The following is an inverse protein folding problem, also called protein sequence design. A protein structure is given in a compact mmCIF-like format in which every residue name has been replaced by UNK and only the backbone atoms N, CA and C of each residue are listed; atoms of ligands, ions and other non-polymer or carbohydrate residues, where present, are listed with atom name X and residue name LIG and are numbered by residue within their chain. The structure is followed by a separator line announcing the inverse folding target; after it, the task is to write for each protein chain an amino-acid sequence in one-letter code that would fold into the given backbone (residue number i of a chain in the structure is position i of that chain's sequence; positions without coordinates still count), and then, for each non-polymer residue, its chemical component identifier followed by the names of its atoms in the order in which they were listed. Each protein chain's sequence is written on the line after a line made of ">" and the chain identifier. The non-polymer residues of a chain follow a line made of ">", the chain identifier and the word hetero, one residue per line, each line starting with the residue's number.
data_IF_307222831831
#
_entry.id   IF_307222831831
#
_cell.length_a   1.000
_cell.length_b   1.000
_cell.length_c   1.000
_cell.angle_alpha   90.00
_cell.angle_beta   90.00
_cell.angle_gamma   90.00
#
_symmetry.space_group_name_H-M   'P 1'
#
loop_
_entity.id
_entity.type
_entity.pdbx_description
1 polymer ?
#
# COMPACT_ATOMS: atom_id res chain seq x y z
N UNK A 1 23.78 0.64 -12.83
CA UNK A 1 23.31 1.80 -13.27
C UNK A 1 22.85 2.31 -12.50
N UNK A 2 22.98 4.11 -12.21
CA UNK A 2 22.73 4.75 -11.64
C UNK A 2 21.08 5.20 -11.72
N UNK A 3 20.31 4.57 -11.20
CA UNK A 3 18.55 5.00 -11.28
C UNK A 3 17.73 6.70 -11.06
N UNK A 4 19.13 7.21 -10.26
CA UNK A 4 18.34 8.57 -9.25
C UNK A 4 18.26 9.69 -10.66
N UNK A 5 17.07 10.11 -10.05
CA UNK A 5 16.27 10.73 -11.39
C UNK A 5 14.99 10.21 -11.99
N UNK A 6 15.08 9.15 -12.61
CA UNK A 6 14.05 8.12 -12.70
C UNK A 6 12.93 8.04 -11.99
N UNK A 7 12.95 8.05 -10.90
CA UNK A 7 12.10 7.88 -9.88
C UNK A 7 11.07 9.43 -10.03
N UNK A 8 11.52 10.12 -10.62
CA UNK A 8 10.54 11.44 -10.47
C UNK A 8 9.56 11.32 -11.80
N UNK A 9 9.53 10.53 -12.84
CA UNK A 9 9.00 10.37 -14.12
C UNK A 9 8.36 9.36 -13.98
N UNK A 10 8.10 8.47 -13.03
CA UNK A 10 7.42 7.57 -13.07
C UNK A 10 5.96 7.40 -12.12
N UNK A 11 6.49 8.44 -10.91
CA UNK A 11 5.07 8.77 -10.20
C UNK A 11 5.12 10.46 -10.06
N UNK A 12 3.97 11.09 -9.71
CA UNK A 12 3.67 11.88 -9.38
C UNK A 12 4.13 13.11 -7.51
N UNK A 13 4.05 11.87 -6.73
CA UNK A 13 4.86 11.40 -5.87
C UNK A 13 5.50 10.77 -5.04
N UNK A 14 6.80 10.62 -4.56
CA UNK A 14 7.78 9.34 -4.07
C UNK A 14 7.62 9.73 -2.35
N UNK A 15 6.97 8.03 -1.77
CA UNK A 15 7.09 8.38 -0.39
C UNK A 15 8.56 7.58 0.00
N UNK A 16 9.34 8.33 0.39
CA UNK A 16 11.06 8.19 1.17
C UNK A 16 10.63 7.19 1.99
N UNK A 17 11.79 6.55 2.69
CA UNK A 17 11.98 6.04 4.00
C UNK A 17 11.74 6.61 4.78
N UNK A 18 11.44 6.59 6.07
CA UNK A 18 11.26 7.52 6.90
C UNK A 18 11.07 6.56 8.36
N UNK A 19 11.25 7.22 9.47
CA UNK A 19 10.65 6.21 10.97
C UNK A 19 9.28 6.34 11.06
N UNK A 20 8.30 6.96 10.03
CA UNK A 20 6.93 7.04 9.81
C UNK A 20 6.77 5.65 9.26
N UNK A 21 7.44 5.36 7.96
CA UNK A 21 6.23 4.39 7.56
C UNK A 21 7.16 3.15 7.91
N UNK A 22 8.61 2.87 8.56
CA UNK A 22 8.82 1.69 9.39
C UNK A 22 7.77 1.17 10.25
N UNK A 23 7.28 2.02 11.45
CA UNK A 23 6.64 2.28 12.11
C UNK A 23 5.35 1.34 11.74
N UNK A 24 5.11 2.24 10.92
CA UNK A 24 3.55 1.34 10.25
C UNK A 24 3.95 0.58 9.66
N UNK A 25 4.74 -0.24 9.04
CA UNK A 25 5.34 -1.67 8.68
C UNK A 25 5.22 -2.74 9.80
N UNK A 26 5.84 -1.97 10.38
CA UNK A 26 5.79 -3.16 11.62
C UNK A 26 4.76 -3.28 12.14
N UNK A 27 3.63 -2.57 12.28
CA UNK A 27 2.23 -2.53 12.71
C UNK A 27 1.84 -3.48 11.35
N UNK A 28 1.35 -3.27 10.28
CA UNK A 28 0.97 -4.69 9.30
C UNK A 28 1.56 -5.69 8.96
N UNK A 29 2.76 -5.99 9.59
CA UNK A 29 3.62 -7.00 9.49
C UNK A 29 3.38 -7.92 10.64
N UNK A 30 2.84 -7.16 12.11
CA UNK A 30 2.53 -7.68 13.67
C UNK A 30 0.90 -8.03 13.36
N UNK A 31 0.58 -7.51 12.74
CA UNK A 31 -1.46 -7.46 12.94
C UNK A 31 -1.79 -8.08 11.81
N UNK A 32 -1.44 -8.03 10.80
CA UNK A 32 -1.49 -9.02 9.21
C UNK A 32 -1.26 -9.90 8.83
N UNK A 33 0.39 -10.15 9.72
CA UNK A 33 1.27 -11.35 9.08
C UNK A 33 1.57 -11.14 7.64
N UNK A 34 1.94 -9.44 7.32
CA UNK A 34 2.61 -9.07 6.06
C UNK A 34 4.12 -9.36 6.43
N UNK A 35 4.65 -9.79 4.74
CA UNK A 35 6.13 -9.67 5.15
C UNK A 35 6.48 -8.68 5.06
N UNK A 36 7.99 -7.87 5.42
CA UNK A 36 8.72 -6.66 5.24
C UNK A 36 8.34 -6.00 4.47
N UNK A 37 8.42 -6.41 3.24
CA UNK A 37 8.38 -5.63 1.95
C UNK A 37 7.08 -5.32 1.93
N UNK A 38 5.83 -6.31 1.37
CA UNK A 38 4.56 -6.19 1.49
C UNK A 38 3.97 -4.64 2.38
N UNK A 39 4.12 -5.06 3.78
CA UNK A 39 4.30 -4.23 4.73
C UNK A 39 4.54 -2.81 4.45
N UNK A 40 5.97 -2.46 3.66
CA UNK A 40 6.24 -1.34 3.26
C UNK A 40 5.60 -0.55 2.36
N UNK A 41 5.03 -1.28 1.63
CA UNK A 41 4.12 -0.90 0.12
C UNK A 41 2.93 -0.35 0.63
N UNK A 42 2.08 -1.60 1.58
CA UNK A 42 0.82 -1.01 2.43
C UNK A 42 0.54 0.87 3.27
N UNK A 43 2.14 0.72 3.62
CA UNK A 43 2.41 1.87 4.73
C UNK A 43 2.88 2.89 3.66
N UNK A 44 3.16 2.64 2.62
CA UNK A 44 3.71 3.31 1.34
C UNK A 44 2.30 4.38 1.12
N UNK A 45 1.47 2.97 0.76
CA UNK A 45 0.25 3.38 0.52
C UNK A 45 -0.45 4.58 1.14
N UNK A 46 -0.70 4.48 2.47
CA UNK A 46 -0.95 4.84 3.80
C UNK A 46 -0.66 6.21 3.53
N UNK A 47 0.63 6.60 3.98
CA UNK A 47 1.17 7.81 4.12
C UNK A 47 1.43 8.34 2.42
N UNK A 48 1.25 8.16 1.59
CA UNK A 48 1.01 9.20 0.33
C UNK A 48 -0.97 9.56 0.38
N UNK A 49 -1.76 8.86 1.31
CA UNK A 49 -2.95 9.54 1.00
C UNK A 49 -3.79 8.71 0.28
N UNK A 50 -3.27 7.66 -0.56
CA UNK A 50 -3.76 6.68 -1.50
C UNK A 50 -5.59 6.47 -1.01
N UNK A 51 -6.60 6.35 -2.07
CA UNK A 51 -7.90 5.66 -1.50
C UNK A 51 -7.85 3.93 -1.82
N UNK A 52 -7.04 3.94 -2.98
CA UNK A 52 -6.86 2.79 -3.51
C UNK A 52 -5.35 2.17 -3.81
N UNK A 53 -5.21 1.29 -3.06
CA UNK A 53 -3.72 0.30 -3.55
C UNK A 53 -4.13 -1.27 -4.30
N UNK A 54 -3.99 -0.69 -5.54
CA UNK A 54 -4.10 -1.18 -6.31
C UNK A 54 -2.54 -2.52 -6.27
N UNK A 55 -3.03 -4.16 -6.51
CA UNK A 55 -2.13 -4.87 -6.47
C UNK A 55 -2.33 -6.36 -7.30
N UNK A 56 -1.62 -7.22 -8.21
CA UNK A 56 -2.06 -8.72 -8.49
C UNK A 56 -1.29 -9.50 -7.65
N UNK A 57 -1.02 -9.25 -6.34
CA UNK A 57 -0.31 -10.20 -5.43
C UNK A 57 -1.71 -11.14 -4.50
N UNK A 58 -1.46 -12.04 -4.79
CA UNK A 58 -2.34 -12.92 -3.86
C UNK A 58 -2.57 -13.08 -2.47
N UNK A 59 -1.14 -13.04 -1.89
CA UNK A 59 -0.91 -13.27 -0.10
C UNK A 59 -1.56 -11.66 -0.19
N UNK A 60 -1.37 -10.34 -0.83
CA UNK A 60 -2.11 -9.15 -0.35
C UNK A 60 -3.34 -9.29 -0.37
N UNK A 61 -3.71 -9.39 -1.26
CA UNK A 61 -5.44 -9.65 -1.61
C UNK A 61 -6.10 -10.34 -0.75
N UNK A 62 -5.66 -11.95 -0.25
CA UNK A 62 -6.23 -12.60 0.93
C UNK A 62 -6.29 -11.67 2.13
N UNK A 63 -5.48 -10.86 2.38
CA UNK A 63 -5.51 -10.15 3.95
C UNK A 63 -5.80 -8.71 3.50
N UNK A 64 -6.15 -8.55 2.40
CA UNK A 64 -7.56 -7.44 2.11
C UNK A 64 -8.17 -6.44 3.13
N UNK A 65 -8.76 -7.55 3.64
CA UNK A 65 -9.90 -7.15 4.75
C UNK A 65 -9.09 -6.61 6.06
N UNK A 66 -7.66 -7.67 6.42
CA UNK A 66 -7.07 -6.61 7.54
C UNK A 66 -6.21 -5.70 7.54
N UNK A 67 -5.87 -5.59 5.90
CA UNK A 67 -5.17 -4.24 5.68
C UNK A 67 -5.88 -2.95 5.78
N UNK A 68 -7.47 -2.92 5.19
CA UNK A 68 -7.88 -2.48 5.07
C UNK A 68 -8.75 -1.64 6.59
N UNK A 69 -8.97 -2.49 7.23
CA UNK A 69 -9.44 -2.54 8.62
C UNK A 69 -8.07 -1.66 9.99
N UNK A 70 -7.02 -2.21 9.20
CA UNK A 70 -5.83 -1.50 10.32
C UNK A 70 -5.43 -0.26 9.81
N UNK A 71 -5.37 -0.35 8.40
CA UNK A 71 -5.89 1.32 7.99
C UNK A 71 -6.23 2.62 8.47
N UNK A 72 -7.51 1.76 8.42
CA UNK A 72 -8.63 3.04 8.87
C UNK A 72 -8.55 2.91 10.45
N UNK A 73 -8.17 2.21 11.30
CA UNK A 73 -7.62 2.13 12.92
C UNK A 73 -6.58 3.00 12.78
N UNK A 74 -5.70 3.52 11.79
CA UNK A 74 -4.64 4.38 11.88
C UNK A 74 -4.72 5.77 11.01
N UNK A 75 -6.10 5.92 11.02
CA UNK A 75 -6.86 7.19 10.56
C UNK A 75 -6.78 7.10 8.80
N UNK A 76 -6.36 6.02 8.04
CA UNK A 76 -6.16 5.93 6.37
C UNK A 76 -7.42 5.41 5.64
N UNK A 77 -7.92 6.01 4.61
CA UNK A 77 -8.78 5.82 3.82
C UNK A 77 -8.16 4.34 2.74
N UNK A 78 -7.76 3.35 3.28
CA UNK A 78 -7.67 2.94 2.10
C UNK A 78 -7.72 1.59 1.88
N UNK A 79 -8.44 1.34 0.30
CA UNK A 79 -9.13 -0.18 -0.23
C UNK A 79 -8.08 -1.07 -0.92
N UNK A 80 -7.67 -2.45 -0.93
CA UNK A 80 -6.77 -3.30 -1.32
C UNK A 80 -7.65 -3.52 -2.81
N UNK A 81 -6.82 -3.73 -3.86
CA UNK A 81 -8.12 -4.46 -4.69
C UNK A 81 -7.35 -4.97 -5.67
N UNK A 82 -7.70 -6.10 -6.37
CA UNK A 82 -6.98 -6.47 -8.13
C UNK A 82 -7.18 -5.52 -8.71
N UNK A 83 -6.67 -4.79 -9.73
CA UNK A 83 -6.56 -3.79 -11.09
C UNK A 83 -7.88 -4.19 -11.88
N UNK A 84 -8.44 -5.72 -12.21
CA UNK A 84 -8.98 -5.80 -12.87
C UNK A 84 -10.49 -5.60 -12.33
N UNK A 85 -10.61 -5.98 -11.06
CA UNK A 85 -11.72 -5.96 -10.24
C UNK A 85 -12.11 -4.74 -9.78
N UNK A 86 -11.27 -3.66 -9.70
CA UNK A 86 -10.87 -2.25 -10.02
C UNK A 86 -12.22 -1.61 -11.11
N UNK A 87 -11.01 -1.93 -12.11
CA UNK A 87 -11.53 -1.31 -13.35
C UNK A 87 -13.47 -1.92 -13.49
N UNK A 88 -13.71 -2.82 -13.10
CA UNK A 88 -15.28 -3.79 -13.27
C UNK A 88 -16.08 -2.87 -12.00
N UNK A 89 -15.99 -2.55 -11.07
CA UNK A 89 -16.50 -1.68 -9.91
C UNK A 89 -16.40 -0.37 -10.35
N UNK A 90 -15.42 -0.05 -11.28
CA UNK A 90 -15.44 1.69 -11.93
C UNK A 90 -15.92 1.78 -13.03
N UNK A 91 -16.10 0.82 -14.37
CA UNK A 91 -16.79 0.52 -15.13
C UNK A 91 -17.85 0.32 -15.35
N UNK A 92 -18.99 0.88 -14.94
CA UNK A 92 -20.67 0.51 -14.54
C UNK A 92 -21.12 0.33 -15.90
#
# INVERSE_FOLDING_TARGET
>A
MDVRGFERTLAPVNIVSSKQIISLARKFSAKCGLNPMDALHVSAACLGRVDWFLTCDDEILQKCRCIERLAAEEGYKLKVRNPINYLREMGR
#
